data_IF_934408772394
#
_entry.id   IF_934408772394
#
_cell.length_a   1.000
_cell.length_b   1.000
_cell.length_c   1.000
_cell.angle_alpha   90.00
_cell.angle_beta   90.00
_cell.angle_gamma   90.00
#
_symmetry.space_group_name_H-M   'P 1'
#
loop_
_entity.id
_entity.type
_entity.pdbx_description
1 polymer ?
#
# COMPACT_ATOMS: atom_id res chain seq x y z
N UNK A 1 32.98 2.87 -8.25
CA UNK A 1 31.68 3.07 -8.26
C UNK A 1 30.67 3.76 -6.86
N UNK A 2 30.41 4.73 -6.42
CA UNK A 2 29.97 5.72 -5.44
C UNK A 2 28.63 4.63 -5.11
N UNK A 3 28.75 4.44 -4.01
CA UNK A 3 28.07 3.31 -2.85
C UNK A 3 27.01 4.31 -3.12
N UNK A 4 25.75 3.54 -2.58
CA UNK A 4 24.55 3.63 -2.74
C UNK A 4 24.17 4.84 -1.67
N UNK A 5 23.85 5.65 -2.10
CA UNK A 5 23.34 7.27 -1.40
C UNK A 5 22.33 6.78 -0.61
N UNK A 6 22.41 5.94 0.45
CA UNK A 6 21.13 5.66 1.54
C UNK A 6 20.36 6.94 1.26
N UNK A 7 19.48 7.13 1.78
CA UNK A 7 18.27 8.38 1.81
C UNK A 7 17.86 7.85 3.24
N UNK A 8 19.14 8.13 4.38
CA UNK A 8 18.51 8.54 5.92
C UNK A 8 18.29 9.79 5.96
N UNK A 9 17.23 9.01 6.04
CA UNK A 9 15.74 10.16 6.70
C UNK A 9 15.83 9.40 8.17
N UNK A 10 16.58 10.46 9.01
CA UNK A 10 16.65 10.40 10.58
C UNK A 10 14.97 10.04 10.93
N UNK A 11 15.13 8.62 11.39
CA UNK A 11 13.58 8.67 12.85
C UNK A 11 13.59 9.57 13.53
N UNK A 12 12.64 10.34 13.49
CA UNK A 12 12.37 11.17 15.25
C UNK A 12 13.47 10.00 15.88
N UNK A 13 13.95 11.03 16.74
CA UNK A 13 14.13 9.95 18.09
C UNK A 13 13.53 10.63 19.50
N UNK A 14 13.53 10.10 20.60
CA UNK A 14 12.58 10.59 22.02
C UNK A 14 13.11 12.15 22.23
N UNK A 15 14.14 12.41 22.27
CA UNK A 15 14.94 13.96 22.43
C UNK A 15 14.92 14.75 21.28
N UNK A 16 14.18 14.18 20.23
CA UNK A 16 13.95 15.84 19.32
C UNK A 16 12.67 16.11 19.59
N UNK A 17 12.76 17.61 19.94
CA UNK A 17 11.53 18.54 19.74
C UNK A 17 10.34 18.01 19.13
N UNK A 18 8.89 18.24 20.00
CA UNK A 18 7.93 18.28 18.72
C UNK A 18 8.10 18.71 17.14
N UNK A 19 7.98 19.99 16.89
CA UNK A 19 8.65 20.45 15.52
C UNK A 19 9.74 19.62 15.01
N UNK A 20 10.56 19.30 15.47
CA UNK A 20 11.43 18.95 14.65
C UNK A 20 10.92 16.86 14.35
N UNK A 21 10.56 16.65 15.45
CA UNK A 21 9.88 15.50 15.15
C UNK A 21 8.67 15.21 14.17
N UNK A 22 7.84 16.21 13.79
CA UNK A 22 6.90 16.18 13.02
C UNK A 22 7.18 17.01 11.34
N UNK A 23 8.77 17.58 11.21
CA UNK A 23 9.31 17.71 9.93
C UNK A 23 9.92 15.98 9.73
N UNK A 24 10.30 15.71 10.44
CA UNK A 24 10.83 14.37 9.83
C UNK A 24 9.98 13.33 9.47
N UNK A 25 8.66 13.14 9.97
CA UNK A 25 7.53 12.47 10.42
C UNK A 25 6.94 13.12 8.58
N UNK A 26 6.31 14.48 8.24
CA UNK A 26 5.75 14.42 7.13
C UNK A 26 7.10 14.25 6.17
N UNK A 27 8.38 14.31 6.20
CA UNK A 27 8.90 13.59 4.62
C UNK A 27 8.79 11.75 4.34
N UNK A 28 7.89 11.18 5.31
CA UNK A 28 7.76 10.33 5.46
C UNK A 28 6.42 10.27 4.20
N UNK A 29 5.77 11.09 4.92
CA UNK A 29 3.78 10.59 3.99
C UNK A 29 3.86 11.60 2.71
N UNK A 30 5.01 12.23 1.82
CA UNK A 30 4.86 12.61 0.67
C UNK A 30 5.54 11.54 -0.31
N UNK A 31 6.22 10.28 0.64
CA UNK A 31 6.71 9.40 0.01
C UNK A 31 5.66 8.15 -0.66
N UNK A 32 4.30 7.67 0.19
CA UNK A 32 3.85 7.35 0.23
C UNK A 32 2.82 6.91 -1.74
N UNK A 33 3.18 6.63 -2.37
CA UNK A 33 2.37 6.90 -3.45
C UNK A 33 0.60 6.53 -2.97
N UNK A 34 -0.21 7.37 -3.84
CA UNK A 34 -1.38 7.64 -3.53
C UNK A 34 -1.96 5.85 -3.77
N UNK A 35 -2.61 5.37 -2.63
CA UNK A 35 -3.54 4.15 -2.32
C UNK A 35 -3.82 4.07 -3.40
N UNK A 36 -3.98 3.08 -4.95
CA UNK A 36 -4.74 2.98 -5.78
C UNK A 36 -6.02 1.88 -5.43
N UNK A 37 -6.71 1.95 -5.34
CA UNK A 37 -7.99 1.17 -4.99
C UNK A 37 -7.88 0.08 -5.46
N UNK A 38 -7.31 -1.74 -5.18
CA UNK A 38 -7.76 -2.57 -6.16
C UNK A 38 -8.57 -2.49 -6.86
N UNK A 39 -8.37 -2.60 -8.36
CA UNK A 39 -9.57 -2.35 -9.67
C UNK A 39 -10.80 -3.14 -9.31
N UNK A 40 -11.58 -3.23 -9.20
CA UNK A 40 -13.17 -3.78 -9.09
C UNK A 40 -13.51 -5.03 -10.34
N UNK A 41 -12.08 -5.02 -11.31
CA UNK A 41 -12.30 -6.40 -12.26
C UNK A 41 -11.81 -6.92 -11.79
N UNK A 42 -13.38 -8.09 -11.54
CA UNK A 42 -13.30 -9.62 -11.18
C UNK A 42 -12.60 -10.08 -12.04
N UNK A 43 -11.29 -10.80 -11.30
CA UNK A 43 -9.81 -11.44 -12.42
C UNK A 43 -11.49 -12.53 -12.94
N UNK A 44 -9.89 -12.98 -13.76
CA UNK A 44 -10.61 -14.07 -14.74
C UNK A 44 -10.85 -15.34 -13.95
N UNK A 45 -10.09 -15.51 -12.67
CA UNK A 45 -10.31 -16.78 -11.83
C UNK A 45 -12.14 -16.65 -11.27
N UNK A 46 -12.32 -15.09 -11.17
CA UNK A 46 -13.55 -14.66 -10.14
C UNK A 46 -14.56 -15.23 -11.06
N UNK A 47 -14.45 -14.76 -12.24
CA UNK A 47 -15.84 -15.22 -13.08
C UNK A 47 -15.97 -16.88 -13.33
N UNK A 48 -14.79 -17.42 -13.04
CA UNK A 48 -15.53 -19.08 -13.53
C UNK A 48 -15.89 -19.02 -11.73
N UNK A 49 -15.51 -18.86 -11.13
CA UNK A 49 -16.22 -18.81 -9.82
C UNK A 49 -17.23 -18.56 -9.40
N UNK A 50 -17.83 -17.29 -10.01
CA UNK A 50 -19.28 -17.51 -10.28
C UNK A 50 -20.18 -18.32 -11.15
N UNK A 51 -19.68 -18.77 -12.39
CA UNK A 51 -20.37 -19.64 -13.16
C UNK A 51 -20.79 -20.88 -12.41
N UNK A 52 -19.56 -21.70 -11.77
CA UNK A 52 -19.54 -22.98 -11.20
C UNK A 52 -20.86 -22.61 -9.85
N UNK A 53 -21.12 -21.08 -9.61
CA UNK A 53 -21.64 -20.82 -8.40
C UNK A 53 -22.89 -20.99 -9.11
N UNK A 54 -23.41 -20.20 -9.73
CA UNK A 54 -24.39 -20.15 -10.90
C UNK A 54 -24.87 -21.31 -11.20
N UNK A 55 -24.22 -22.40 -11.65
CA UNK A 55 -24.97 -23.46 -11.95
C UNK A 55 -24.94 -24.86 -11.11
N UNK A 56 -24.26 -24.51 -9.74
CA UNK A 56 -24.78 -25.22 -8.74
C UNK A 56 -26.37 -24.54 -7.93
N UNK A 57 -26.73 -23.68 -8.40
CA UNK A 57 -27.63 -23.31 -7.60
C UNK A 57 -29.07 -23.38 -8.53
N UNK A 58 -28.73 -23.63 -10.05
CA UNK A 58 -29.93 -24.42 -10.61
C UNK A 58 -30.05 -26.15 -10.99
N UNK A 59 -29.34 -26.62 -10.16
CA UNK A 59 -29.22 -28.10 -9.67
C UNK A 59 -30.04 -27.90 -8.57
N UNK A 60 -31.33 -27.52 -7.83
CA UNK A 60 -31.90 -27.38 -6.86
C UNK A 60 -32.92 -27.00 -7.40
#
# INVERSE_FOLDING_TARGET
>A
MPGTKGMNKEEPRPEDTLEEAQAKSKSVDERIPPVIPPHDETGPGEEVLEQEAKAVRQQR
#
